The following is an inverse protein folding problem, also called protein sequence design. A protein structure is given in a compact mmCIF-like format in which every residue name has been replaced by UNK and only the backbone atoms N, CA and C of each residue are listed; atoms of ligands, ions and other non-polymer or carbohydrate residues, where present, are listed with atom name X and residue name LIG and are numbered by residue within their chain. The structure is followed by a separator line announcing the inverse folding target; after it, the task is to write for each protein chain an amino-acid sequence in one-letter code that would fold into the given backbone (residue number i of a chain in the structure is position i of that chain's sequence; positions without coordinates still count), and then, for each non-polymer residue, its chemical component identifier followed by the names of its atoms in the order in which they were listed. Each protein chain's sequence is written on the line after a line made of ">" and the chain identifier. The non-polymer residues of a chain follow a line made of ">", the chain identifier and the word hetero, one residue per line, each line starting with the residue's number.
data_IF_036579277650
#
_entry.id   IF_036579277650
#
_cell.length_a   1.000
_cell.length_b   1.000
_cell.length_c   1.000
_cell.angle_alpha   90.00
_cell.angle_beta   90.00
_cell.angle_gamma   90.00
#
_symmetry.space_group_name_H-M   'P 1'
#
loop_
_entity.id
_entity.type
_entity.pdbx_description
1 polymer ?
#
# COMPACT_ATOMS: atom_id res chain seq x y z
N UNK A 1 -23.26 -1.39 22.70
CA UNK A 1 -23.00 -0.77 21.63
C UNK A 1 -22.24 0.37 21.89
N UNK A 2 -20.59 0.35 21.45
CA UNK A 2 -19.86 1.37 21.71
C UNK A 2 -19.56 2.04 20.79
N UNK A 3 -20.06 2.96 20.01
CA UNK A 3 -20.20 4.40 19.10
C UNK A 3 -17.99 4.57 19.53
N UNK A 4 -17.51 3.91 18.92
CA UNK A 4 -15.96 4.17 18.92
C UNK A 4 -16.38 5.65 18.09
N UNK A 5 -16.03 6.92 18.30
CA UNK A 5 -15.88 7.63 16.95
C UNK A 5 -14.87 7.39 16.26
N UNK A 6 -15.50 7.97 15.10
CA UNK A 6 -14.87 7.46 13.57
C UNK A 6 -13.66 7.61 13.26
N UNK A 7 -12.48 6.96 14.17
CA UNK A 7 -11.14 6.91 13.82
C UNK A 7 -10.70 6.52 12.55
N UNK A 8 -10.22 7.39 12.07
CA UNK A 8 -10.23 7.47 10.26
C UNK A 8 -8.68 6.30 10.33
N UNK A 9 -8.86 5.14 10.02
CA UNK A 9 -7.63 4.77 10.29
C UNK A 9 -6.79 5.01 8.90
N UNK A 10 -4.91 4.94 8.96
CA UNK A 10 -4.36 5.37 8.09
C UNK A 10 -3.88 3.78 7.76
N UNK A 11 -3.32 3.47 6.56
CA UNK A 11 -3.03 2.68 6.08
C UNK A 11 -1.44 2.79 5.30
N UNK A 12 -0.51 2.53 5.86
CA UNK A 12 0.96 2.66 5.50
C UNK A 12 1.65 1.41 4.73
N UNK A 13 2.20 1.59 3.57
CA UNK A 13 2.28 0.61 2.58
C UNK A 13 3.55 0.31 1.95
N UNK A 14 4.07 -0.08 1.60
CA UNK A 14 5.49 -0.55 0.94
C UNK A 14 5.80 -1.88 0.60
N UNK A 15 6.74 -1.73 -1.00
CA UNK A 15 7.05 -3.10 -1.14
C UNK A 15 8.76 -2.80 -1.87
N UNK A 16 9.44 -3.90 -1.40
CA UNK A 16 10.80 -4.23 -1.34
C UNK A 16 10.75 -5.07 -2.75
N UNK A 17 11.74 -4.63 -4.09
CA UNK A 17 11.89 -5.94 -4.93
C UNK A 17 14.00 -5.79 -4.73
N UNK A 18 13.97 -6.84 -4.92
CA UNK A 18 15.67 -7.69 -4.76
C UNK A 18 15.70 -7.93 -6.55
N UNK A 19 16.51 -7.23 -6.99
CA UNK A 19 17.19 -7.34 -7.98
C UNK A 19 17.10 -8.80 -9.12
N UNK A 20 18.32 -9.28 -7.96
CA UNK A 20 19.19 -10.97 -8.24
C UNK A 20 17.97 -11.96 -8.07
N UNK A 21 17.01 -11.62 -7.78
CA UNK A 21 15.62 -12.33 -7.14
C UNK A 21 14.22 -12.25 -7.37
N UNK A 22 13.32 -13.14 -7.89
CA UNK A 22 12.29 -13.28 -7.92
C UNK A 22 11.05 -13.34 -7.02
N UNK A 23 11.46 -12.32 -6.39
CA UNK A 23 11.00 -12.11 -4.88
C UNK A 23 10.27 -10.73 -4.73
N UNK A 24 9.55 -10.17 -4.22
CA UNK A 24 8.98 -9.09 -4.15
C UNK A 24 8.36 -8.78 -2.26
N UNK A 25 8.65 -8.68 -1.47
CA UNK A 25 8.33 -8.12 -0.45
C UNK A 25 7.27 -7.08 -0.47
N UNK A 26 6.00 -7.07 0.55
CA UNK A 26 5.13 -6.02 0.81
C UNK A 26 4.71 -6.01 2.12
N UNK A 27 4.87 -4.83 3.07
CA UNK A 27 5.08 -4.65 4.30
C UNK A 27 3.12 -3.63 4.13
N UNK A 28 2.53 -3.83 4.87
CA UNK A 28 1.26 -3.03 5.28
C UNK A 28 0.41 -2.82 6.72
N UNK A 29 1.05 -1.74 6.90
CA UNK A 29 0.74 -1.06 8.50
C UNK A 29 -0.75 -0.17 8.61
N UNK A 30 -1.69 -0.88 9.29
CA UNK A 30 -2.90 0.29 9.57
C UNK A 30 -2.90 0.82 10.50
N UNK A 31 -2.99 1.62 11.37
CA UNK A 31 -2.89 2.73 12.69
C UNK A 31 -4.11 3.77 12.71
N UNK A 32 -4.49 3.55 14.08
CA UNK A 32 -5.27 4.03 14.07
C UNK A 32 -4.89 5.85 14.26
N UNK A 33 -5.70 6.67 14.59
CA UNK A 33 -5.54 8.35 14.98
C UNK A 33 -4.46 8.37 16.30
N UNK A 34 -3.62 7.92 17.04
CA UNK A 34 -2.70 7.96 17.86
C UNK A 34 -1.39 7.23 17.33
N UNK A 35 -1.60 6.96 16.15
CA UNK A 35 -0.31 5.93 15.21
C UNK A 35 -0.15 4.55 16.47
N UNK A 36 -1.29 3.97 16.99
CA UNK A 36 -1.12 2.60 17.57
C UNK A 36 -1.16 1.83 16.23
N UNK A 37 -0.82 0.79 16.27
CA UNK A 37 -0.83 -0.17 15.03
C UNK A 37 -1.81 -1.20 15.46
N UNK A 38 -3.57 -1.20 14.75
CA UNK A 38 -4.59 -1.85 14.68
C UNK A 38 -4.13 -3.22 14.16
N UNK A 39 -3.52 -3.46 12.85
CA UNK A 39 -2.88 -4.30 12.18
C UNK A 39 -2.13 -4.42 11.21
N UNK A 40 -1.10 -5.55 10.83
CA UNK A 40 0.03 -5.73 9.99
C UNK A 40 0.07 -6.93 9.26
N UNK A 41 0.48 -6.06 8.23
CA UNK A 41 0.44 -7.77 7.70
C UNK A 41 1.83 -7.49 6.62
N UNK A 42 3.02 -8.86 6.20
CA UNK A 42 3.75 -9.03 5.25
C UNK A 42 3.30 -10.06 4.25
N UNK A 43 3.53 -9.67 2.99
CA UNK A 43 3.30 -10.52 1.66
C UNK A 43 4.51 -10.95 0.99
N UNK A 44 5.22 -12.38 0.82
CA UNK A 44 6.02 -12.37 -0.18
C UNK A 44 5.60 -12.93 -2.15
N UNK A 45 5.53 -12.15 -2.72
CA UNK A 45 5.14 -12.83 -4.36
C UNK A 45 6.20 -12.59 -5.01
N UNK A 46 6.51 -14.22 -5.47
CA UNK A 46 7.20 -14.21 -6.62
C UNK A 46 6.95 -13.68 -8.01
N UNK A 47 7.84 -13.01 -8.43
CA UNK A 47 7.47 -12.92 -9.65
C UNK A 47 9.14 -11.55 -9.84
N UNK A 48 9.52 -11.58 -10.81
CA UNK A 48 10.48 -9.62 -11.51
C UNK A 48 9.33 -8.99 -11.83
N UNK A 49 9.40 -7.56 -10.63
CA UNK A 49 8.06 -6.89 -10.75
C UNK A 49 9.20 -5.55 -10.81
N UNK A 50 8.95 -4.24 -12.10
CA UNK A 50 9.51 -2.74 -11.38
C UNK A 50 9.29 -2.73 -10.35
N UNK A 51 9.78 -1.65 -9.62
CA UNK A 51 9.29 -0.99 -8.24
C UNK A 51 8.27 -0.22 -8.14
N UNK A 52 7.75 0.68 -9.39
CA UNK A 52 6.21 0.81 -9.33
C UNK A 52 5.21 -0.29 -9.42
N UNK A 53 5.12 -1.57 -10.45
CA UNK A 53 4.83 -2.27 -10.16
C UNK A 53 4.69 -2.98 -8.73
N UNK A 54 5.68 -3.22 -8.09
CA UNK A 54 5.59 -3.77 -6.96
C UNK A 54 4.97 -2.84 -5.92
N UNK A 55 4.78 -2.00 -6.08
CA UNK A 55 4.33 -0.38 -5.21
C UNK A 55 2.89 -0.64 -5.46
N UNK A 56 2.43 -0.50 -6.63
CA UNK A 56 1.01 -0.73 -7.12
C UNK A 56 0.56 -2.17 -6.24
N UNK A 57 0.84 -2.80 -6.61
CA UNK A 57 0.49 -4.43 -6.05
C UNK A 57 0.39 -4.20 -4.36
N UNK A 58 1.41 -3.60 -3.80
CA UNK A 58 1.40 -3.80 -2.26
C UNK A 58 0.20 -2.71 -1.84
N UNK A 59 -0.11 -1.39 -2.72
CA UNK A 59 -1.45 -0.64 -2.52
C UNK A 59 -2.38 -1.17 -2.53
N UNK A 60 -3.01 -2.62 -3.81
CA UNK A 60 -3.97 -3.46 -3.92
C UNK A 60 -4.35 -4.30 -3.32
N UNK A 61 -2.63 -4.68 -3.06
CA UNK A 61 -3.12 -6.06 -1.36
C UNK A 61 -3.46 -5.16 0.16
N UNK A 62 -3.06 -4.43 0.23
CA UNK A 62 -3.06 -3.48 1.50
C UNK A 62 -4.66 -2.83 1.34
N UNK A 63 -5.61 -2.34 0.51
CA UNK A 63 -6.58 -2.53 0.35
C UNK A 63 -7.51 -3.57 0.50
N UNK A 64 -7.14 -5.16 -0.10
CA UNK A 64 -7.88 -5.67 0.21
C UNK A 64 -7.86 -6.42 1.29
N UNK A 65 -6.77 -6.47 2.03
CA UNK A 65 -6.80 -6.85 3.32
C UNK A 65 -7.23 -5.99 4.42
N UNK A 66 -7.63 -4.72 3.78
CA UNK A 66 -8.27 -3.88 4.99
C UNK A 66 -10.26 -4.32 5.14
N UNK A 67 -10.22 -4.26 3.26
CA UNK A 67 -11.70 -5.04 3.13
C UNK A 67 -12.04 -6.31 3.86
N UNK A 68 -11.12 -7.05 3.83
CA UNK A 68 -11.74 -8.67 4.54
C UNK A 68 -11.36 -8.03 5.80
N UNK A 69 -10.54 -7.62 6.81
CA UNK A 69 -10.57 -7.07 8.35
C UNK A 69 -11.98 -6.10 8.14
N UNK A 70 -12.66 -5.52 7.58
CA UNK A 70 -13.59 -4.54 7.93
C UNK A 70 -12.99 -3.37 8.66
N UNK A 71 -12.15 -3.10 8.21
CA UNK A 71 -11.23 -2.00 8.60
C UNK A 71 -11.28 -0.82 7.61
N UNK A 72 -12.60 0.29 8.32
CA UNK A 72 -12.70 1.58 7.95
C UNK A 72 -11.15 2.06 7.80
N UNK A 73 -11.09 2.23 6.77
CA UNK A 73 -9.54 3.22 6.10
C UNK A 73 -10.12 4.29 5.81
N UNK A 74 -9.28 5.58 6.10
CA UNK A 74 -9.66 6.68 5.35
C UNK A 74 -8.33 7.27 4.14
N UNK A 75 -7.12 7.08 4.72
CA UNK A 75 -5.67 7.64 3.86
C UNK A 75 -5.38 5.83 3.86
N UNK A 76 -4.83 6.05 2.69
CA UNK A 76 -3.81 5.40 2.44
C UNK A 76 -1.70 6.31 1.84
N UNK A 77 -1.09 5.83 2.67
CA UNK A 77 0.45 6.38 2.43
C UNK A 77 1.30 5.45 1.87
N UNK A 78 1.62 5.92 1.16
CA UNK A 78 3.03 5.52 0.18
C UNK A 78 3.87 6.44 -0.72
N UNK A 79 5.03 6.17 -0.07
CA UNK A 79 6.30 6.79 -0.47
C UNK A 79 6.57 6.94 -2.37
N UNK A 80 5.69 6.13 -2.96
CA UNK A 80 5.82 5.96 -4.52
C UNK A 80 5.04 6.86 -5.16
N UNK A 81 5.48 8.16 -5.16
CA UNK A 81 5.26 9.37 -6.03
C UNK A 81 4.23 9.42 -7.21
N UNK A 82 4.86 8.34 -8.25
CA UNK A 82 4.72 7.59 -9.62
C UNK A 82 3.28 7.17 -9.66
N UNK A 83 3.08 6.17 -8.45
CA UNK A 83 1.91 5.51 -7.88
C UNK A 83 0.49 6.26 -7.60
N UNK A 84 0.84 7.30 -6.76
CA UNK A 84 0.25 8.14 -6.43
C UNK A 84 -0.44 8.89 -7.32
N UNK A 85 0.07 9.23 -8.46
CA UNK A 85 0.15 9.33 -9.71
C UNK A 85 -0.58 9.19 -10.61
N UNK A 86 -0.52 8.17 -10.68
CA UNK A 86 -1.13 7.25 -11.24
C UNK A 86 -2.37 6.44 -11.08
N UNK A 87 -2.69 6.61 -9.75
CA UNK A 87 -4.01 6.55 -9.05
C UNK A 87 -5.15 7.71 -9.26
N UNK A 88 -4.50 8.58 -8.83
CA UNK A 88 -5.27 10.22 -8.85
C UNK A 88 -5.53 10.76 -10.21
N UNK A 89 -5.11 9.67 -11.11
CA UNK A 89 -4.98 11.36 -12.32
C UNK A 89 -5.44 9.68 -13.64
N UNK A 90 -7.38 10.15 -13.57
CA UNK A 90 -7.36 8.99 -14.89
C UNK A 90 -7.12 9.55 -16.06
N UNK A 91 -6.03 9.01 -16.73
CA UNK A 91 -5.77 9.04 -17.94
C UNK A 91 -5.09 8.09 -18.44
N UNK A 92 -4.95 7.57 -19.55
CA UNK A 92 -4.56 6.12 -20.23
C UNK A 92 -3.16 6.20 -20.37
N UNK A 93 -2.50 6.61 -19.71
CA UNK A 93 -0.94 6.47 -19.93
C UNK A 93 -0.38 7.01 -18.64
N UNK A 94 -0.70 6.38 -17.86
CA UNK A 94 -0.19 6.83 -16.77
C UNK A 94 1.29 6.03 -16.59
N UNK A 95 2.30 6.81 -17.44
CA UNK A 95 3.77 6.10 -17.81
C UNK A 95 4.18 5.57 -16.52
N UNK A 96 5.25 4.54 -16.19
CA UNK A 96 6.22 4.36 -15.21
C UNK A 96 7.26 5.53 -15.31
N UNK A 97 7.03 6.46 -14.31
CA UNK A 97 7.84 6.90 -13.92
C UNK A 97 9.28 6.58 -13.33
N UNK A 98 10.52 7.16 -13.15
CA UNK A 98 11.61 6.67 -12.13
C UNK A 98 11.06 6.95 -10.58
N UNK A 99 11.32 6.10 -9.53
CA UNK A 99 12.13 6.53 -8.38
C UNK A 99 12.80 7.12 -7.92
N UNK A 100 12.83 7.98 -7.16
CA UNK A 100 13.91 8.63 -6.81
C UNK A 100 13.72 8.51 -5.07
N UNK A 101 14.88 8.05 -4.94
CA UNK A 101 15.25 7.09 -3.56
C UNK A 101 16.00 8.29 -2.52
#
# INVERSE_FOLDING_TARGET
>A
MVTSTLGALKVNIDAAVKRDSPHVGVGIIVRDNFGMIVAAVTRKITGFFSPFLAECIAVRDGLHFCVKLNLPIRTIETHARNVVKAILTPHELALESSIII
#
